data_IF_451072862031
#
_entry.id   IF_451072862031
#
_cell.length_a   1.000
_cell.length_b   1.000
_cell.length_c   1.000
_cell.angle_alpha   90.00
_cell.angle_beta   90.00
_cell.angle_gamma   90.00
#
_symmetry.space_group_name_H-M   'P 1'
#
loop_
_entity.id
_entity.type
_entity.pdbx_description
1 polymer ?
#
# COMPACT_ATOMS: atom_id res chain seq x y z
N UNK A 1 4.19 -16.39 -11.59
CA UNK A 1 4.10 -14.70 -10.71
C UNK A 1 5.46 -14.90 -10.24
N UNK A 2 5.77 -13.55 -10.44
CA UNK A 2 6.98 -13.19 -9.74
C UNK A 2 6.57 -11.79 -9.37
N UNK A 3 6.62 -12.21 -7.76
CA UNK A 3 6.48 -10.43 -6.83
C UNK A 3 7.74 -10.07 -6.77
N UNK A 4 7.05 -8.76 -7.24
CA UNK A 4 8.55 -7.55 -6.84
C UNK A 4 8.51 -7.54 -5.08
N UNK A 5 10.14 -7.48 -4.82
CA UNK A 5 10.17 -7.03 -3.51
C UNK A 5 9.12 -5.95 -2.93
N UNK A 6 8.99 -5.19 -3.70
CA UNK A 6 8.30 -3.71 -3.28
C UNK A 6 7.19 -4.35 -2.54
N UNK A 7 6.16 -5.15 -3.48
CA UNK A 7 4.95 -5.79 -3.03
C UNK A 7 4.86 -6.57 -2.02
N UNK A 8 6.20 -7.59 -1.23
CA UNK A 8 5.98 -7.88 -0.40
C UNK A 8 6.04 -7.17 0.86
N UNK A 9 7.05 -6.06 0.70
CA UNK A 9 7.12 -5.11 1.71
C UNK A 9 5.59 -3.93 2.17
N UNK A 10 5.19 -3.89 0.90
CA UNK A 10 4.11 -3.37 0.84
C UNK A 10 2.94 -4.00 1.61
N UNK A 11 2.53 -5.59 1.54
CA UNK A 11 1.62 -6.66 2.39
C UNK A 11 2.06 -6.49 3.58
N UNK A 12 3.24 -6.74 3.94
CA UNK A 12 4.15 -7.24 5.63
C UNK A 12 3.40 -5.60 5.95
N UNK A 13 3.33 -4.17 5.52
CA UNK A 13 2.74 -3.08 6.11
C UNK A 13 1.79 -3.23 6.20
N UNK A 14 0.82 -3.35 5.64
CA UNK A 14 -1.10 -3.76 5.57
C UNK A 14 -1.03 -4.62 6.64
N UNK A 15 -0.37 -5.72 6.89
CA UNK A 15 -0.88 -6.81 7.85
C UNK A 15 -0.30 -6.49 9.25
N UNK A 16 -0.36 -4.85 9.50
CA UNK A 16 0.47 -4.34 10.78
C UNK A 16 -1.05 -3.28 10.73
N UNK A 17 -1.52 -3.23 10.18
CA UNK A 17 -2.87 -2.24 10.60
C UNK A 17 -2.60 -1.12 9.04
N UNK A 18 -3.95 -0.10 8.90
CA UNK A 18 -4.01 0.32 7.89
C UNK A 18 -3.16 1.45 7.51
N UNK A 19 -2.87 1.57 6.44
CA UNK A 19 -1.76 2.62 5.61
C UNK A 19 -2.05 3.21 4.82
N UNK A 20 -1.45 4.63 4.32
CA UNK A 20 -2.16 5.48 2.99
C UNK A 20 -0.65 5.25 2.56
N UNK A 21 -0.67 5.86 1.09
CA UNK A 21 0.52 5.46 0.42
C UNK A 21 1.30 6.88 0.81
N UNK A 22 1.39 7.47 0.97
CA UNK A 22 2.53 8.04 1.79
C UNK A 22 2.87 7.64 2.66
N UNK A 23 2.10 7.04 3.96
CA UNK A 23 3.06 5.94 5.04
C UNK A 23 4.39 4.72 4.15
N UNK A 24 3.71 4.10 3.60
CA UNK A 24 4.02 3.33 2.28
C UNK A 24 5.57 3.84 1.66
N UNK A 25 5.27 4.87 0.96
CA UNK A 25 6.23 5.53 0.12
C UNK A 25 7.33 6.16 1.28
N UNK A 26 7.16 6.89 2.57
CA UNK A 26 8.13 6.99 2.98
C UNK A 26 8.99 5.71 3.80
N UNK A 27 8.26 4.62 4.05
CA UNK A 27 9.11 3.13 4.68
C UNK A 27 9.41 3.08 3.53
N UNK A 28 9.35 2.56 2.26
CA UNK A 28 10.11 2.60 0.94
C UNK A 28 11.18 3.29 0.71
N UNK A 29 11.41 4.56 1.39
CA UNK A 29 11.73 5.46 1.06
C UNK A 29 12.01 5.63 -1.24
N UNK A 30 10.70 5.82 -1.61
CA UNK A 30 10.26 6.17 -2.67
C UNK A 30 9.10 7.06 -2.89
N UNK A 31 8.41 7.64 -3.85
CA UNK A 31 7.65 8.44 -4.36
C UNK A 31 6.32 7.56 -4.02
N UNK A 32 5.61 8.74 -3.61
CA UNK A 32 4.32 7.99 -3.20
C UNK A 32 3.12 7.79 -4.98
N UNK A 33 4.08 8.17 -5.72
CA UNK A 33 3.49 7.78 -6.98
C UNK A 33 3.91 6.18 -7.63
N UNK A 34 5.60 5.98 -6.81
CA UNK A 34 6.10 5.04 -7.40
C UNK A 34 5.37 3.61 -6.29
N UNK A 35 5.20 3.99 -5.23
CA UNK A 35 4.55 3.18 -4.02
C UNK A 35 2.96 3.06 -4.64
N UNK A 36 2.35 3.50 -5.41
CA UNK A 36 0.47 3.47 -5.99
C UNK A 36 1.15 2.11 -6.75
N UNK A 37 2.05 2.37 -7.83
CA UNK A 37 1.89 0.44 -8.68
C UNK A 37 2.14 -0.10 -8.02
N UNK A 38 2.83 -0.97 -6.68
CA UNK A 38 1.92 -2.50 -5.86
C UNK A 38 1.10 -2.32 -5.14
N UNK A 39 0.48 -1.14 -4.53
CA UNK A 39 -0.77 -1.29 -3.83
C UNK A 39 -1.63 -1.68 -5.03
N UNK A 40 -1.33 -1.01 -6.15
CA UNK A 40 -2.46 -1.45 -7.27
C UNK A 40 -2.52 -2.87 -7.46
N UNK A 41 -1.26 -3.38 -7.89
CA UNK A 41 -1.28 -4.88 -8.07
C UNK A 41 -1.94 -5.67 -7.18
N UNK A 42 -1.27 -5.46 -5.85
CA UNK A 42 -1.71 -6.04 -4.66
C UNK A 42 -4.01 -6.12 -4.47
N UNK A 43 -4.13 -4.65 -4.96
CA UNK A 43 -5.59 -4.82 -4.72
C UNK A 43 -6.27 -5.29 -6.05
N UNK A 44 -5.73 -5.40 -7.32
CA UNK A 44 -5.98 -5.99 -7.95
C UNK A 44 -6.10 -7.29 -8.33
N UNK A 45 -5.34 -8.13 -7.89
CA UNK A 45 -5.20 -9.56 -6.52
C UNK A 45 -6.13 -10.45 -5.70
N UNK A 46 -6.73 -8.86 -5.22
CA UNK A 46 -7.90 -9.19 -4.00
C UNK A 46 -6.97 -9.22 -2.57
N UNK A 47 -5.78 -9.09 -2.77
CA UNK A 47 -5.45 -8.70 -1.36
C UNK A 47 -5.40 -7.57 -0.53
N UNK A 48 -5.70 -6.52 -1.09
CA UNK A 48 -5.73 -5.71 0.12
C UNK A 48 -6.88 -4.50 -0.91
N UNK A 49 -6.88 -4.28 0.43
CA UNK A 49 -8.67 -3.18 -0.05
C UNK A 49 -8.56 -2.21 0.58
N UNK A 50 -9.54 -1.17 -0.10
CA UNK A 50 -9.56 0.46 -0.09
C UNK A 50 -10.17 0.78 0.76
N UNK A 51 -9.88 1.15 2.24
CA UNK A 51 -10.77 1.77 3.19
C UNK A 51 -10.87 3.40 2.54
N UNK A 52 -12.29 3.96 2.99
CA UNK A 52 -12.33 5.50 3.24
C UNK A 52 -12.02 5.59 4.41
N UNK A 53 -11.41 6.97 4.24
CA UNK A 53 -10.85 7.22 5.13
C UNK A 53 -10.91 8.84 5.56
N UNK A 54 -11.42 9.05 6.74
CA UNK A 54 -11.95 10.20 7.57
C UNK A 54 -10.46 11.29 7.42
N UNK A 55 -9.20 10.94 7.62
CA UNK A 55 -8.28 11.10 7.61
C UNK A 55 -7.79 12.20 6.64
N UNK A 56 -7.19 13.27 6.83
CA UNK A 56 -6.54 14.76 5.99
C UNK A 56 -5.50 14.03 5.12
N UNK A 57 -4.64 12.90 5.76
CA UNK A 57 -3.83 12.17 4.93
C UNK A 57 -4.01 11.36 3.75
N UNK A 58 -5.43 11.45 3.42
CA UNK A 58 -5.66 10.48 2.04
C UNK A 58 -6.34 9.22 2.69
N UNK A 59 -6.63 8.19 1.44
CA UNK A 59 -7.10 7.28 1.57
C UNK A 59 -6.15 5.91 2.26
N UNK A 60 -7.07 5.34 3.47
CA UNK A 60 -6.04 4.13 3.82
C UNK A 60 -6.06 2.49 2.91
N UNK A 61 -5.18 1.45 2.95
CA UNK A 61 -5.58 0.53 2.69
C UNK A 61 -5.10 -0.62 3.62
N UNK A 62 -5.79 -1.57 3.55
CA UNK A 62 -6.00 -2.70 4.47
C UNK A 62 -5.24 -4.06 3.86
N UNK A 63 -4.79 -4.86 4.09
CA UNK A 63 -5.68 -6.41 3.73
C UNK A 63 -6.44 -6.91 4.12
#
# INVERSE_FOLDING_TARGET
>A
MEFKAESYLVLEMMLRGPRTLEDMADMLGIDARRAAAPVGELASEGLVERRRSASPRGKRYTC
#
